data_IF_534086993161
#
_entry.id   IF_534086993161
#
_cell.length_a   1.000
_cell.length_b   1.000
_cell.length_c   1.000
_cell.angle_alpha   90.00
_cell.angle_beta   90.00
_cell.angle_gamma   90.00
#
_symmetry.space_group_name_H-M   'P 1'
#
loop_
_entity.id
_entity.type
_entity.pdbx_description
1 polymer ?
#
# COMPACT_ATOMS: atom_id res chain seq x y z
N UNK A 1 -28.63 56.60 2.61
CA UNK A 1 -29.44 56.05 1.48
C UNK A 1 -28.42 55.66 0.07
N UNK A 2 -27.45 55.03 0.09
CA UNK A 2 -26.40 54.66 -0.99
C UNK A 2 -26.25 53.23 -0.48
N UNK A 3 -27.13 52.26 -1.22
CA UNK A 3 -26.80 50.53 -1.61
C UNK A 3 -25.93 50.34 -2.41
N UNK A 4 -24.62 49.79 -2.10
CA UNK A 4 -23.64 49.00 -2.57
C UNK A 4 -24.09 47.43 -3.25
N UNK A 5 -24.70 47.69 -4.24
CA UNK A 5 -24.94 46.16 -4.52
C UNK A 5 -23.26 46.17 -5.20
N UNK A 6 -22.84 44.94 -4.43
CA UNK A 6 -21.90 43.92 -4.78
C UNK A 6 -22.50 42.72 -5.75
N UNK A 7 -22.36 42.89 -7.10
CA UNK A 7 -22.61 42.01 -8.15
C UNK A 7 -21.58 41.16 -7.74
N UNK A 8 -22.15 39.91 -7.22
CA UNK A 8 -21.65 38.82 -7.31
C UNK A 8 -21.14 38.05 -8.50
N UNK A 9 -20.46 38.45 -9.19
CA UNK A 9 -19.63 37.83 -10.87
C UNK A 9 -19.45 36.55 -10.66
N UNK A 10 -20.72 35.69 -10.76
CA UNK A 10 -20.79 33.88 -11.24
C UNK A 10 -19.99 33.90 -12.08
N UNK A 11 -18.74 33.83 -12.12
CA UNK A 11 -17.49 33.61 -13.26
C UNK A 11 -18.34 32.25 -13.82
N UNK A 12 -18.93 32.18 -15.06
CA UNK A 12 -19.26 31.16 -16.12
C UNK A 12 -18.26 29.76 -15.76
N UNK A 13 -18.79 28.51 -15.39
CA UNK A 13 -17.67 27.44 -15.45
C UNK A 13 -17.50 27.19 -16.47
N UNK A 14 -17.64 27.59 -17.73
CA UNK A 14 -16.77 27.01 -18.94
C UNK A 14 -15.40 28.45 -19.04
N UNK A 15 -16.04 29.49 -18.69
CA UNK A 15 -14.84 30.31 -18.72
C UNK A 15 -13.55 30.00 -17.52
N UNK A 16 -13.98 29.42 -16.60
CA UNK A 16 -13.13 28.93 -15.63
C UNK A 16 -12.26 27.32 -16.27
N UNK A 17 -12.82 26.90 -17.21
CA UNK A 17 -12.12 25.24 -17.52
C UNK A 17 -11.16 26.25 -18.82
N UNK A 18 -11.52 27.25 -19.56
CA UNK A 18 -10.92 27.62 -20.71
C UNK A 18 -9.70 28.04 -20.05
N UNK A 19 -10.02 29.00 -18.83
CA UNK A 19 -8.58 29.60 -18.10
C UNK A 19 -7.87 28.63 -17.43
N UNK A 20 -7.90 27.23 -17.33
CA UNK A 20 -6.85 26.23 -16.74
C UNK A 20 -7.06 25.14 -16.92
N UNK A 21 -6.65 25.21 -18.67
CA UNK A 21 -6.95 24.32 -19.71
C UNK A 21 -5.57 22.80 -19.42
N UNK A 22 -4.46 23.95 -19.20
CA UNK A 22 -3.37 23.36 -18.91
C UNK A 22 -2.93 22.52 -17.40
N UNK A 23 -4.09 22.92 -16.42
CA UNK A 23 -4.04 21.77 -15.46
C UNK A 23 -4.62 21.11 -15.69
N UNK A 24 -6.20 21.18 -16.20
CA UNK A 24 -6.56 20.19 -16.91
C UNK A 24 -5.88 19.06 -17.39
N UNK A 25 -4.65 19.60 -18.72
CA UNK A 25 -4.54 18.86 -19.69
C UNK A 25 -3.04 17.63 -18.77
N UNK A 26 -2.72 18.82 -17.65
CA UNK A 26 -1.82 17.61 -16.35
C UNK A 26 -2.51 17.01 -15.79
N UNK A 27 -3.88 17.16 -15.48
CA UNK A 27 -4.31 15.99 -14.49
C UNK A 27 -4.69 15.02 -15.24
N UNK A 28 -4.99 15.19 -16.90
CA UNK A 28 -5.62 13.97 -17.66
C UNK A 28 -4.85 12.48 -17.93
N UNK A 29 -3.50 12.90 -17.90
CA UNK A 29 -2.22 11.78 -17.85
C UNK A 29 -2.04 10.93 -16.41
N UNK A 30 -2.15 11.31 -15.63
CA UNK A 30 -2.38 10.57 -14.06
C UNK A 30 -4.13 10.13 -14.17
N UNK A 31 -5.02 10.76 -14.69
CA UNK A 31 -6.25 10.12 -14.46
C UNK A 31 -6.39 8.68 -15.19
N UNK A 32 -5.68 8.81 -16.62
CA UNK A 32 -5.95 8.38 -17.67
C UNK A 32 -4.65 6.93 -17.15
N UNK A 33 -3.83 7.12 -16.32
CA UNK A 33 -3.21 5.72 -16.13
C UNK A 33 -3.67 5.41 -14.97
N UNK A 34 -4.54 6.24 -14.10
CA UNK A 34 -5.73 4.91 -12.61
C UNK A 34 -6.76 4.31 -13.16
N UNK A 35 -7.15 5.05 -14.48
CA UNK A 35 -8.70 4.63 -15.07
C UNK A 35 -8.25 3.19 -15.95
N UNK A 36 -7.09 3.18 -16.70
CA UNK A 36 -6.71 1.78 -17.72
C UNK A 36 -5.46 1.05 -16.37
N UNK A 37 -5.36 0.96 -15.51
CA UNK A 37 -4.34 0.12 -14.51
C UNK A 37 -4.55 0.06 -13.63
N UNK A 38 -5.63 1.06 -12.96
CA UNK A 38 -6.18 0.85 -11.48
C UNK A 38 -7.69 0.30 -11.52
N UNK A 39 -8.49 0.74 -12.60
CA UNK A 39 -10.03 0.64 -12.61
C UNK A 39 -10.04 -0.16 -13.50
N UNK A 40 -9.45 -0.41 -14.79
CA UNK A 40 -10.10 -1.11 -15.66
C UNK A 40 -9.87 -2.97 -15.16
N UNK A 41 -8.71 -3.24 -14.09
CA UNK A 41 -8.51 -4.45 -13.64
C UNK A 41 -9.12 -4.98 -12.99
N UNK A 42 -10.36 -4.00 -12.56
CA UNK A 42 -11.07 -4.11 -11.21
C UNK A 42 -12.50 -4.69 -11.93
N UNK A 43 -13.08 -4.56 -13.17
CA UNK A 43 -13.98 -5.39 -13.88
C UNK A 43 -13.34 -6.53 -13.92
N UNK A 44 -12.19 -6.80 -13.84
CA UNK A 44 -12.29 -8.53 -13.68
C UNK A 44 -12.24 -9.23 -12.46
N UNK A 45 -12.92 -8.06 -11.48
CA UNK A 45 -13.65 -8.66 -9.86
C UNK A 45 -15.06 -9.57 -10.07
N UNK A 46 -15.10 -9.04 -11.38
CA UNK A 46 -16.88 -10.12 -11.39
C UNK A 46 -16.39 -11.60 -11.88
N UNK A 47 -15.43 -12.04 -11.88
CA UNK A 47 -15.37 -13.32 -11.66
C UNK A 47 -14.88 -13.99 -10.77
N UNK A 48 -15.25 -13.36 -9.28
CA UNK A 48 -15.66 -13.45 -7.80
C UNK A 48 -16.75 -14.21 -7.92
N UNK A 49 -17.73 -13.82 -8.91
CA UNK A 49 -19.44 -14.12 -9.02
C UNK A 49 -19.68 -15.15 -10.01
N UNK A 50 -18.89 -15.62 -11.16
CA UNK A 50 -18.73 -16.15 -12.13
C UNK A 50 -17.49 -16.99 -12.21
N UNK A 51 -17.90 -18.67 -12.79
CA UNK A 51 -17.40 -19.66 -13.37
C UNK A 51 -15.86 -19.59 -14.03
N UNK A 52 -14.98 -19.54 -13.16
CA UNK A 52 -13.73 -19.47 -14.18
C UNK A 52 -13.73 -20.63 -14.49
N UNK A 53 -12.76 -21.48 -15.66
CA UNK A 53 -12.36 -22.30 -16.24
C UNK A 53 -10.59 -22.10 -16.63
N UNK A 54 -9.97 -22.49 -15.83
CA UNK A 54 -9.03 -22.33 -17.17
C UNK A 54 -8.48 -22.95 -18.75
N UNK A 55 -8.36 -21.92 -19.90
CA UNK A 55 -8.48 -22.02 -21.11
C UNK A 55 -10.28 -21.84 -21.61
N UNK A 56 -11.38 -21.30 -20.58
CA UNK A 56 -12.52 -20.78 -21.15
C UNK A 56 -12.32 -19.55 -20.77
N UNK A 57 -12.58 -18.36 -22.07
CA UNK A 57 -12.85 -17.31 -22.12
C UNK A 57 -12.28 -16.21 -20.63
N UNK A 58 -11.93 -15.43 -20.82
CA UNK A 58 -11.16 -14.06 -19.69
C UNK A 58 -12.05 -14.09 -18.89
N UNK A 59 -13.90 -14.17 -19.30
CA UNK A 59 -14.94 -13.29 -18.57
C UNK A 59 -15.69 -14.28 -17.53
N UNK A 60 -15.18 -15.82 -17.48
CA UNK A 60 -16.27 -16.58 -17.03
C UNK A 60 -16.98 -16.87 -17.81
N UNK A 61 -17.51 -18.52 -17.61
CA UNK A 61 -18.74 -18.87 -17.84
C UNK A 61 -20.00 -18.91 -17.33
N UNK A 62 -20.47 -19.22 -16.28
CA UNK A 62 -21.67 -18.98 -16.05
C UNK A 62 -21.53 -18.39 -14.32
N UNK A 63 -22.56 -17.50 -13.97
CA UNK A 63 -23.12 -17.11 -13.16
C UNK A 63 -23.17 -17.91 -11.57
N UNK A 64 -22.21 -17.96 -11.11
CA UNK A 64 -22.65 -19.30 -9.57
C UNK A 64 -22.89 -18.14 -8.25
N UNK A 65 -23.05 -16.84 -8.32
CA UNK A 65 -23.21 -15.93 -7.54
C UNK A 65 -22.05 -16.22 -6.28
N UNK A 66 -23.04 -16.38 -4.78
CA UNK A 66 -21.93 -16.55 -3.46
C UNK A 66 -20.91 -17.92 -3.55
N UNK A 67 -21.13 -18.63 -4.24
CA UNK A 67 -20.43 -20.14 -4.22
C UNK A 67 -19.00 -20.17 -3.80
N UNK A 68 -18.26 -19.06 -4.17
CA UNK A 68 -16.82 -18.66 -4.08
C UNK A 68 -16.86 -18.66 -2.59
N UNK A 69 -17.77 -17.82 -1.77
CA UNK A 69 -17.53 -16.87 -0.94
C UNK A 69 -18.01 -18.00 0.48
N UNK A 70 -18.65 -19.13 0.45
CA UNK A 70 -19.40 -19.83 0.92
C UNK A 70 -18.51 -20.99 1.06
N UNK A 71 -17.67 -21.29 -0.05
CA UNK A 71 -16.31 -21.85 -0.10
C UNK A 71 -15.29 -21.35 0.68
N UNK A 72 -15.17 -20.74 1.26
CA UNK A 72 -13.96 -19.63 1.32
C UNK A 72 -14.22 -19.35 3.00
N UNK A 73 -15.41 -18.92 3.21
CA UNK A 73 -16.07 -18.97 4.77
C UNK A 73 -15.80 -20.38 5.43
N UNK A 74 -16.28 -21.58 4.70
CA UNK A 74 -16.36 -22.90 5.43
C UNK A 74 -15.39 -23.35 5.30
N UNK A 75 -13.73 -22.72 4.81
CA UNK A 75 -12.76 -23.46 5.32
C UNK A 75 -12.09 -22.81 6.29
N UNK A 76 -11.57 -23.84 7.45
CA UNK A 76 -10.75 -23.79 8.61
C UNK A 76 -9.48 -22.82 8.40
N UNK A 77 -8.42 -23.18 7.18
CA UNK A 77 -7.27 -22.51 6.77
C UNK A 77 -7.76 -20.95 5.97
N UNK A 78 -8.72 -20.70 5.55
CA UNK A 78 -9.08 -19.26 5.84
C UNK A 78 -8.71 -18.47 6.99
N UNK A 79 -10.12 -18.95 8.33
CA UNK A 79 -10.05 -18.69 9.25
C UNK A 79 -8.76 -18.66 10.01
N UNK A 80 -7.87 -19.52 9.93
CA UNK A 80 -6.24 -19.01 10.13
C UNK A 80 -5.15 -18.13 9.45
N UNK A 81 -5.66 -17.93 8.22
CA UNK A 81 -4.83 -17.03 7.72
C UNK A 81 -5.46 -15.94 8.46
N UNK A 82 -6.90 -15.29 8.20
CA UNK A 82 -7.50 -14.25 8.28
C UNK A 82 -6.50 -13.79 9.75
N UNK A 83 -6.97 -14.82 11.05
CA UNK A 83 -6.64 -13.86 12.46
C UNK A 83 -5.03 -14.24 11.93
N UNK A 84 -4.35 -15.16 11.78
CA UNK A 84 -2.97 -14.37 11.97
C UNK A 84 -2.50 -13.50 10.78
N UNK A 85 -3.15 -13.37 9.31
CA UNK A 85 -3.30 -11.33 8.96
C UNK A 85 -3.21 -10.27 10.09
N UNK A 86 -4.66 -10.58 10.58
CA UNK A 86 -5.62 -9.65 11.31
C UNK A 86 -4.43 -9.43 12.96
N UNK A 87 -4.06 -10.60 13.41
CA UNK A 87 -3.08 -10.43 14.12
C UNK A 87 -1.49 -9.62 14.22
N UNK A 88 -1.03 -10.12 12.99
CA UNK A 88 -0.17 -9.66 12.14
C UNK A 88 -0.10 -8.07 12.03
N UNK A 89 -1.23 -7.76 11.22
CA UNK A 89 -1.49 -6.34 11.31
C UNK A 89 -1.64 -5.46 12.91
N UNK A 90 -2.10 -5.67 13.33
CA UNK A 90 -2.55 -5.39 14.63
C UNK A 90 -1.27 -5.26 15.31
N UNK A 91 -0.15 -6.38 15.56
CA UNK A 91 1.06 -5.96 16.08
C UNK A 91 2.25 -5.06 15.35
N UNK A 92 1.95 -5.19 14.33
CA UNK A 92 2.94 -4.13 13.31
C UNK A 92 2.28 -2.59 13.01
N UNK A 93 1.16 -2.84 13.75
CA UNK A 93 0.69 -1.00 13.80
C UNK A 93 0.91 -1.06 15.45
N UNK A 94 0.81 -1.74 16.48
CA UNK A 94 1.09 -1.10 17.55
C UNK A 94 2.86 -1.06 17.92
N UNK A 95 3.46 -1.90 16.77
CA UNK A 95 5.23 -2.35 16.95
C UNK A 95 5.75 -0.86 16.24
N UNK A 96 4.98 -0.92 15.01
CA UNK A 96 5.80 -0.09 14.22
C UNK A 96 5.99 1.09 13.90
N UNK A 97 4.59 1.28 14.55
CA UNK A 97 4.12 3.22 14.36
C UNK A 97 4.96 3.50 15.86
N UNK A 98 4.98 2.93 16.71
CA UNK A 98 5.73 4.18 18.34
C UNK A 98 7.02 3.73 17.69
N UNK A 99 7.92 2.82 17.33
CA UNK A 99 9.34 2.74 17.07
C UNK A 99 10.33 3.97 16.74
N UNK A 100 9.54 4.46 15.10
CA UNK A 100 9.78 5.13 14.11
C UNK A 100 9.75 6.87 15.15
N UNK A 101 8.87 7.08 15.87
CA UNK A 101 8.20 8.05 16.60
C UNK A 101 9.65 8.26 17.90
N UNK A 102 9.53 7.24 18.64
CA UNK A 102 10.77 7.22 19.69
C UNK A 102 11.95 7.20 19.35
N UNK A 103 12.13 6.74 18.08
CA UNK A 103 13.72 6.71 17.12
C UNK A 103 14.01 8.43 16.88
N UNK A 104 12.72 8.96 16.31
CA UNK A 104 13.45 10.51 16.08
C UNK A 104 13.36 11.12 17.47
N UNK A 105 12.28 11.38 18.21
CA UNK A 105 13.41 11.72 19.59
C UNK A 105 14.70 11.31 19.86
N UNK A 106 14.62 9.75 20.22
CA UNK A 106 16.32 9.58 20.34
C UNK A 106 16.97 10.48 19.73
N UNK A 107 17.04 10.79 18.30
CA UNK A 107 17.85 10.99 17.46
C UNK A 107 17.64 12.33 17.94
N UNK A 108 16.89 12.83 17.52
CA UNK A 108 16.21 14.83 18.15
C UNK A 108 17.77 15.40 19.73
N UNK A 109 17.51 14.73 20.38
CA UNK A 109 18.19 14.83 21.51
C UNK A 109 19.72 14.67 21.61
N UNK A 110 19.73 14.33 20.58
CA UNK A 110 21.88 14.13 20.13
C UNK A 110 22.13 15.64 19.94
N UNK A 111 22.89 15.87 21.08
CA UNK A 111 23.32 17.60 21.01
C UNK A 111 24.57 17.27 19.56
N UNK A 112 25.58 16.30 19.36
CA UNK A 112 26.66 16.30 18.72
C UNK A 112 26.17 16.08 17.09
N UNK A 113 26.17 16.95 16.02
CA UNK A 113 25.71 16.53 14.62
C UNK A 113 26.36 15.94 13.69
N UNK A 114 27.83 15.54 14.22
CA UNK A 114 27.92 14.45 13.14
C UNK A 114 27.77 12.97 13.89
N UNK A 115 27.79 12.91 15.10
CA UNK A 115 27.26 11.50 15.74
C UNK A 115 25.53 11.19 15.02
N UNK A 116 24.67 12.33 14.81
CA UNK A 116 23.58 12.35 14.89
C UNK A 116 23.52 12.23 13.86
N UNK A 117 23.92 12.11 12.62
CA UNK A 117 24.27 12.33 10.50
C UNK A 117 24.55 10.66 10.52
N UNK A 118 25.85 10.29 11.31
CA UNK A 118 26.15 8.78 11.18
C UNK A 118 24.74 7.87 11.48
N UNK A 119 24.32 8.25 13.02
CA UNK A 119 23.52 7.37 13.20
C UNK A 119 21.98 6.90 12.26
N UNK A 120 21.52 8.55 12.07
CA UNK A 120 20.43 8.51 10.83
C UNK A 120 20.97 7.57 9.90
N UNK A 121 22.34 8.05 8.90
CA UNK A 121 22.68 7.03 7.64
C UNK A 121 22.68 5.76 8.17
N UNK A 122 23.12 5.23 8.95
CA UNK A 122 23.34 4.07 9.35
C UNK A 122 21.85 3.45 9.96
N UNK A 123 21.04 3.79 9.75
CA UNK A 123 19.93 3.07 10.26
C UNK A 123 18.49 3.62 9.43
N UNK A 124 19.10 4.17 8.09
CA UNK A 124 18.20 4.59 7.39
C UNK A 124 18.59 3.55 5.97
N UNK A 125 19.92 3.20 5.93
CA UNK A 125 20.62 2.49 4.54
C UNK A 125 19.54 0.90 4.98
N UNK A 126 19.17 0.20 5.64
CA UNK A 126 18.62 -1.41 5.67
C UNK A 126 17.01 -0.59 4.74
N UNK A 127 16.60 -0.03 4.75
CA UNK A 127 15.41 0.33 3.85
C UNK A 127 16.03 0.58 2.38
N UNK A 128 16.90 0.24 2.22
CA UNK A 128 17.28 0.25 0.72
C UNK A 128 17.64 -1.19 0.04
N UNK A 129 18.09 -2.01 0.98
CA UNK A 129 18.03 -3.32 0.73
C UNK A 129 16.76 -3.93 0.48
N UNK A 130 16.82 -4.81 -0.81
CA UNK A 130 15.67 -5.39 -1.14
C UNK A 130 14.86 -7.21 -0.06
N UNK A 131 13.92 -6.70 0.08
CA UNK A 131 13.25 -7.49 1.05
C UNK A 131 13.73 -8.78 0.78
N UNK A 132 13.86 -9.55 -0.50
CA UNK A 132 14.40 -10.96 -1.04
C UNK A 132 15.50 -10.82 -0.65
N UNK A 133 16.94 -10.09 -0.44
CA UNK A 133 17.82 -10.09 -0.04
C UNK A 133 18.16 -10.20 1.28
N UNK A 134 16.98 -9.54 2.33
CA UNK A 134 17.08 -9.61 3.94
C UNK A 134 16.53 -11.41 4.26
N UNK A 135 15.44 -11.59 3.44
CA UNK A 135 14.96 -13.14 3.73
C UNK A 135 16.15 -13.71 3.63
N UNK A 136 16.90 -13.66 2.48
CA UNK A 136 18.05 -14.82 2.17
C UNK A 136 19.11 -14.50 3.36
N UNK A 137 20.02 -13.45 3.54
CA UNK A 137 20.50 -13.32 4.67
C UNK A 137 20.25 -13.57 5.90
N UNK A 138 18.55 -13.23 6.66
CA UNK A 138 18.35 -14.15 7.58
C UNK A 138 18.04 -15.71 7.84
N UNK A 139 17.61 -16.22 6.26
CA UNK A 139 17.68 -17.53 5.96
C UNK A 139 18.99 -17.98 6.18
N UNK A 140 20.11 -17.94 6.00
CA UNK A 140 21.32 -18.05 6.50
C UNK A 140 21.88 -17.85 7.50
N UNK A 141 21.67 -16.45 8.61
CA UNK A 141 21.76 -16.65 9.64
C UNK A 141 21.23 -17.60 10.76
N UNK A 142 20.25 -17.95 10.49
CA UNK A 142 19.74 -18.64 10.76
C UNK A 142 19.10 -20.11 10.64
N UNK A 143 20.22 -20.64 9.30
CA UNK A 143 20.14 -21.83 9.29
C UNK A 143 20.72 -23.28 9.84
N UNK A 144 19.78 -24.33 10.56
CA UNK A 144 20.18 -25.19 11.55
C UNK A 144 22.08 -25.56 10.99
N UNK A 145 22.34 -25.80 10.22
CA UNK A 145 23.51 -26.37 9.80
C UNK A 145 24.39 -25.81 9.44
N UNK A 146 24.43 -24.48 9.11
CA UNK A 146 25.13 -23.59 8.66
C UNK A 146 25.43 -22.27 8.93
N UNK A 147 24.34 -21.95 10.00
CA UNK A 147 23.64 -20.53 10.50
C UNK A 147 25.45 -20.24 11.76
N UNK A 148 25.65 -18.49 11.34
CA UNK A 148 26.60 -18.27 12.43
C UNK A 148 25.91 -18.27 13.98
N UNK A 149 24.69 -18.30 13.79
CA UNK A 149 23.89 -18.07 15.57
C UNK A 149 23.74 -19.61 16.08
N UNK A 150 23.84 -20.58 15.19
CA UNK A 150 23.70 -22.08 15.88
C UNK A 150 25.24 -22.30 15.81
N UNK A 151 26.11 -21.94 15.11
CA UNK A 151 27.58 -22.14 15.58
C UNK A 151 27.95 -22.28 16.80
N UNK A 152 27.73 -21.13 17.83
CA UNK A 152 27.63 -20.92 18.98
C UNK A 152 27.26 -21.80 19.81
N UNK A 153 26.98 -22.86 19.59
CA UNK A 153 26.74 -24.54 20.55
C UNK A 153 27.57 -25.31 20.31
#
# INVERSE_FOLDING_TARGET
>A
MKAEKNAGNTISPRKYVARYWQLYLMLVLPLLYFLVFKYAPMVGNVLAFRRYRPGMGAWGTEWVGLQYFRRFFGDPAFWRAFRNTLVLSLLNLVINFPIPILFAILVNEVRHLAFKKVVQTVSYMPRFISTVVVIAILGELLSPSSGIINLLR
#
